data_IF_210143157321
#
_entry.id   IF_210143157321
#
_cell.length_a   1.000
_cell.length_b   1.000
_cell.length_c   1.000
_cell.angle_alpha   90.00
_cell.angle_beta   90.00
_cell.angle_gamma   90.00
#
_symmetry.space_group_name_H-M   'P 1'
#
loop_
_entity.id
_entity.type
_entity.pdbx_description
1 polymer ?
#
# COMPACT_ATOMS: atom_id res chain seq x y z
N UNK A 1 -8.56 -4.49 3.28
CA UNK A 1 -7.81 -3.16 4.12
C UNK A 1 -7.95 -3.34 5.37
N UNK A 2 -8.66 -3.48 5.87
CA UNK A 2 -9.16 -3.42 7.54
C UNK A 2 -8.26 -4.59 7.91
N UNK A 3 -7.92 -5.54 7.47
CA UNK A 3 -6.41 -6.52 8.02
C UNK A 3 -5.45 -6.03 7.98
N UNK A 4 -5.07 -5.22 7.02
CA UNK A 4 -3.45 -4.37 6.96
C UNK A 4 -3.34 -3.40 7.83
N UNK A 5 -4.49 -2.66 8.36
CA UNK A 5 -4.34 -1.78 8.96
C UNK A 5 -4.51 -2.07 10.90
N UNK A 6 -5.02 -3.10 10.81
CA UNK A 6 -5.21 -4.23 12.21
C UNK A 6 -3.78 -4.79 12.39
N UNK A 7 -2.91 -5.20 11.50
CA UNK A 7 -1.69 -5.74 11.47
C UNK A 7 -0.60 -4.65 11.92
N UNK A 8 -0.78 -3.61 11.09
CA UNK A 8 0.03 -2.13 11.44
C UNK A 8 -0.11 -1.35 13.05
N UNK A 9 -1.41 -1.58 13.53
CA UNK A 9 -1.95 -1.91 15.34
C UNK A 9 -1.19 -2.73 15.91
N UNK A 10 -1.20 -3.51 15.66
CA UNK A 10 -0.33 -4.95 16.39
C UNK A 10 0.92 -4.60 16.47
N UNK A 11 1.61 -4.44 15.20
CA UNK A 11 3.51 -4.15 15.13
C UNK A 11 3.33 -2.59 16.36
N UNK A 12 2.78 -1.57 15.99
CA UNK A 12 3.09 -0.50 16.64
C UNK A 12 2.89 -0.29 17.96
N UNK A 13 2.02 -1.56 18.69
CA UNK A 13 2.31 -2.08 20.13
C UNK A 13 2.87 -2.62 20.55
N UNK A 14 3.50 -3.47 19.75
CA UNK A 14 4.72 -4.28 20.04
C UNK A 14 6.02 -3.55 20.21
N UNK A 15 6.13 -2.30 19.09
CA UNK A 15 7.54 -2.14 19.04
C UNK A 15 7.10 -0.78 20.69
N UNK A 16 5.86 0.21 20.67
CA UNK A 16 5.99 0.33 22.08
C UNK A 16 5.74 -0.38 23.44
N UNK A 17 5.69 -1.29 23.49
CA UNK A 17 5.64 -2.16 24.68
C UNK A 17 7.35 -2.71 24.94
N UNK A 18 7.73 -2.56 23.83
CA UNK A 18 9.09 -3.21 23.73
C UNK A 18 10.53 -2.33 24.24
N UNK A 19 9.76 -0.71 23.61
CA UNK A 19 10.72 0.60 23.57
C UNK A 19 10.55 0.70 25.83
N UNK A 20 8.97 0.66 26.43
CA UNK A 20 8.41 0.62 27.71
C UNK A 20 9.49 -0.15 28.57
N UNK A 21 9.29 -1.27 27.98
CA UNK A 21 10.66 -2.55 28.71
C UNK A 21 11.88 -1.91 28.89
N UNK A 22 12.19 -1.44 27.94
CA UNK A 22 13.74 -1.34 27.72
C UNK A 22 14.08 -0.25 28.40
N UNK A 23 12.91 0.98 28.46
CA UNK A 23 13.11 2.12 29.41
C UNK A 23 12.77 1.81 30.72
N UNK A 24 12.48 0.92 31.40
CA UNK A 24 11.94 0.43 33.05
C UNK A 24 13.22 -0.33 33.15
N UNK A 25 13.99 -0.87 32.54
CA UNK A 25 15.19 -1.72 32.59
C UNK A 25 16.42 -0.85 32.81
N UNK A 26 16.28 0.35 32.50
CA UNK A 26 17.23 1.68 32.33
C UNK A 26 16.90 2.22 33.69
N UNK A 27 15.95 2.57 33.61
CA UNK A 27 15.43 2.97 35.14
C UNK A 27 15.69 2.60 36.35
N UNK A 28 15.66 1.08 36.70
CA UNK A 28 15.77 0.07 37.54
C UNK A 28 17.30 -0.10 37.27
N UNK A 29 18.39 0.19 36.68
CA UNK A 29 19.63 -0.23 36.47
C UNK A 29 20.40 1.22 37.41
N UNK A 30 19.57 2.71 37.12
CA UNK A 30 19.43 3.61 37.55
C UNK A 30 19.76 3.73 39.70
N UNK A 31 18.55 3.37 39.72
CA UNK A 31 17.85 3.50 41.35
C UNK A 31 18.76 2.37 42.06
N UNK A 32 19.28 0.83 41.15
CA UNK A 32 20.51 0.52 41.58
C UNK A 32 22.03 0.78 41.94
N UNK A 33 22.59 2.26 40.79
CA UNK A 33 23.81 2.87 40.63
C UNK A 33 23.59 4.25 41.91
N UNK A 34 22.58 4.45 42.49
CA UNK A 34 22.39 5.38 43.64
C UNK A 34 22.40 4.32 45.07
N UNK A 35 22.38 3.42 45.09
CA UNK A 35 22.10 2.61 46.66
C UNK A 35 23.47 1.38 46.71
N UNK A 36 24.41 2.01 45.91
CA UNK A 36 25.44 0.99 46.16
C UNK A 36 27.09 1.92 46.27
N UNK A 37 26.98 2.87 46.62
CA UNK A 37 28.01 3.66 47.21
C UNK A 37 28.29 3.69 48.86
N UNK A 38 29.25 2.81 49.33
CA UNK A 38 29.60 2.82 50.49
C UNK A 38 30.41 3.65 50.99
N UNK A 39 30.56 4.18 52.03
CA UNK A 39 31.39 5.29 52.72
C UNK A 39 32.66 4.75 52.26
N UNK A 40 33.68 6.09 51.62
CA UNK A 40 34.99 5.73 51.53
C UNK A 40 35.63 5.19 51.93
N UNK A 41 35.40 4.72 53.93
CA UNK A 41 36.29 4.23 54.02
C UNK A 41 36.59 2.57 54.77
N UNK A 42 35.93 2.05 53.54
CA UNK A 42 35.67 0.44 54.01
C UNK A 42 36.48 0.17 52.79
N UNK A 43 37.24 0.49 51.75
CA UNK A 43 38.01 -0.18 50.67
C UNK A 43 39.44 -0.59 50.74
N UNK A 44 40.23 -0.11 51.98
CA UNK A 44 41.39 0.01 53.17
C UNK A 44 42.11 -1.17 53.35
N UNK A 45 40.57 -2.15 53.86
CA UNK A 45 41.11 -3.19 54.84
C UNK A 45 40.78 -4.58 54.09
N UNK A 46 40.30 -4.31 52.67
CA UNK A 46 39.73 -5.43 51.23
C UNK A 46 40.77 -5.81 50.52
N UNK A 47 41.92 -5.26 50.22
CA UNK A 47 43.32 -5.21 49.45
C UNK A 47 44.29 -6.45 49.76
N UNK A 48 43.69 -6.99 50.71
CA UNK A 48 44.78 -8.51 50.73
C UNK A 48 44.44 -9.80 50.79
N UNK A 49 43.25 -10.04 50.33
CA UNK A 49 42.79 -11.74 49.95
C UNK A 49 42.31 -11.43 48.55
N UNK A 50 43.46 -12.48 47.83
CA UNK A 50 43.07 -12.04 46.05
C UNK A 50 42.02 -12.43 45.50
N UNK A 51 41.70 -12.11 44.03
CA UNK A 51 40.95 -12.48 43.35
C UNK A 51 39.54 -11.80 42.95
N UNK A 52 39.38 -10.52 42.91
CA UNK A 52 38.40 -9.96 42.28
C UNK A 52 38.02 -9.51 41.20
N UNK A 53 37.93 -9.63 40.27
CA UNK A 53 37.58 -8.89 38.87
C UNK A 53 37.15 -7.76 39.04
N UNK A 54 37.91 -6.47 38.58
CA UNK A 54 37.44 -5.33 38.95
C UNK A 54 35.82 -5.21 38.20
N UNK A 55 35.20 -4.68 39.34
CA UNK A 55 33.77 -4.47 38.76
C UNK A 55 33.46 -3.25 37.54
N UNK A 56 34.62 -2.47 37.43
CA UNK A 56 34.15 -1.53 36.33
C UNK A 56 34.37 -2.40 34.54
N UNK A 57 35.05 -3.33 35.16
CA UNK A 57 35.07 -4.25 33.68
C UNK A 57 34.07 -4.89 33.75
N UNK A 58 33.10 -5.38 34.63
CA UNK A 58 32.16 -6.14 34.30
C UNK A 58 31.11 -4.85 33.82
N UNK A 59 30.96 -3.81 34.54
CA UNK A 59 29.74 -2.60 33.61
C UNK A 59 30.10 -2.35 32.48
N UNK A 60 31.43 -2.64 32.43
CA UNK A 60 31.82 -2.28 30.69
C UNK A 60 31.33 -2.99 30.05
N UNK A 61 31.29 -4.25 29.96
CA UNK A 61 30.79 -5.46 29.15
C UNK A 61 29.72 -5.54 29.16
N UNK A 62 28.84 -5.04 29.77
CA UNK A 62 27.40 -5.04 30.12
C UNK A 62 26.92 -3.96 29.06
N UNK A 63 27.76 -2.59 29.33
CA UNK A 63 27.50 -1.54 28.18
C UNK A 63 27.53 -1.81 26.62
N UNK A 64 28.73 -2.59 26.57
CA UNK A 64 29.10 -2.92 25.50
C UNK A 64 28.39 -4.14 25.01
N UNK A 65 27.84 -4.79 25.36
CA UNK A 65 27.23 -5.59 24.67
C UNK A 65 25.77 -5.51 24.85
N UNK A 66 25.09 -4.30 25.57
CA UNK A 66 23.87 -3.59 25.14
C UNK A 66 23.87 -2.83 24.10
N UNK A 67 24.42 -2.48 24.11
CA UNK A 67 25.22 -1.62 22.49
C UNK A 67 25.21 -2.35 21.50
N UNK A 68 25.75 -3.21 21.30
CA UNK A 68 25.67 -4.60 20.37
C UNK A 68 24.59 -4.55 20.17
N UNK A 69 23.55 -5.44 20.70
CA UNK A 69 22.61 -5.86 21.06
C UNK A 69 21.01 -5.07 20.26
N UNK A 70 21.96 -3.54 20.57
CA UNK A 70 21.00 -2.00 20.26
C UNK A 70 21.17 -2.11 18.77
N UNK A 71 22.69 -1.66 18.21
CA UNK A 71 22.80 -1.93 16.74
C UNK A 71 22.35 -2.74 16.20
N UNK A 72 22.77 -4.13 16.54
CA UNK A 72 22.01 -5.41 15.91
C UNK A 72 20.52 -5.05 15.24
N UNK A 73 19.89 -5.07 16.67
CA UNK A 73 18.32 -4.64 16.34
C UNK A 73 18.29 -3.36 15.64
N UNK A 74 18.38 -2.33 15.74
CA UNK A 74 18.22 -1.56 14.92
C UNK A 74 19.07 -1.68 13.13
N UNK A 75 20.27 -2.58 12.97
CA UNK A 75 20.11 -3.08 11.81
C UNK A 75 19.01 -3.99 11.05
N UNK A 76 18.05 -4.71 12.12
CA UNK A 76 17.76 -5.56 11.72
C UNK A 76 16.30 -5.09 11.32
N UNK A 77 15.89 -3.72 11.67
CA UNK A 77 13.98 -3.22 11.94
C UNK A 77 14.71 -1.90 10.71
N UNK A 78 15.98 -1.22 10.08
CA UNK A 78 16.17 -0.77 9.13
C UNK A 78 16.30 -1.95 7.52
N UNK A 79 16.42 -3.33 7.81
CA UNK A 79 16.47 -4.23 6.65
C UNK A 79 15.20 -4.64 7.08
N UNK A 80 13.91 -4.15 7.13
CA UNK A 80 12.79 -4.59 7.71
C UNK A 80 12.06 -3.48 6.24
N UNK A 81 12.41 -2.38 7.24
CA UNK A 81 12.12 -0.83 6.80
C UNK A 81 12.50 -0.54 4.97
N UNK A 82 13.56 -1.35 4.76
CA UNK A 82 14.40 -1.18 3.16
C UNK A 82 13.65 -2.29 2.34
N UNK A 83 13.31 -3.21 2.84
CA UNK A 83 12.42 -4.36 2.20
C UNK A 83 10.57 -4.27 1.95
N UNK A 84 10.45 -3.20 3.04
CA UNK A 84 8.93 -2.92 2.93
C UNK A 84 8.63 -1.66 1.43
N UNK A 85 9.51 -0.67 1.78
CA UNK A 85 10.21 0.55 0.77
C UNK A 85 10.21 -0.55 -0.76
N UNK A 86 10.88 -1.71 -0.92
CA UNK A 86 11.45 -1.97 -2.27
C UNK A 86 10.14 -2.84 -2.41
N UNK A 87 8.93 -3.07 -1.85
CA UNK A 87 7.70 -4.15 -2.04
C UNK A 87 6.61 -2.98 -2.44
N UNK A 88 6.71 -1.80 -1.66
CA UNK A 88 5.75 -0.68 -2.03
C UNK A 88 5.68 0.06 -3.50
N UNK A 89 7.21 -0.28 -3.55
CA UNK A 89 7.95 0.63 -4.72
C UNK A 89 7.39 -0.42 -6.39
N UNK A 90 7.97 -1.62 -5.74
CA UNK A 90 7.43 -2.67 -6.75
C UNK A 90 5.91 -2.76 -7.42
N UNK A 91 5.05 -2.60 -6.20
CA UNK A 91 3.80 -2.58 -6.21
C UNK A 91 3.25 -1.31 -6.99
N UNK A 92 3.91 -0.32 -7.03
CA UNK A 92 3.58 1.25 -7.60
C UNK A 92 3.97 1.19 -9.31
N UNK A 93 4.78 0.68 -9.27
CA UNK A 93 5.67 0.38 -10.53
C UNK A 93 4.60 -0.23 -11.32
N UNK A 94 4.46 -1.36 -10.90
CA UNK A 94 2.85 -2.21 -11.46
C UNK A 94 1.89 -1.96 -11.74
N UNK A 95 0.88 -1.22 -10.93
CA UNK A 95 0.35 -0.60 -11.10
C UNK A 95 -0.07 0.45 -12.13
N UNK A 96 1.43 1.22 -12.47
CA UNK A 96 1.78 2.13 -13.46
C UNK A 96 2.05 1.46 -15.17
N UNK A 97 2.59 0.48 -14.51
CA UNK A 97 2.32 -0.16 -16.19
C UNK A 97 1.21 -0.93 -16.54
N UNK A 98 0.15 -1.52 -15.45
CA UNK A 98 -1.14 -1.76 -15.75
C UNK A 98 -2.01 -0.79 -16.43
N UNK A 99 -1.34 0.98 -15.45
CA UNK A 99 -2.21 1.96 -16.18
C UNK A 99 -2.07 2.35 -17.70
N UNK A 100 -1.04 1.89 -17.83
CA UNK A 100 0.18 2.30 -19.29
C UNK A 100 -0.72 1.02 -20.34
N UNK A 101 -1.09 0.02 -20.35
CA UNK A 101 -1.51 -0.95 -20.54
C UNK A 101 -3.07 -0.77 -21.09
N UNK A 102 -3.91 -0.39 -20.24
CA UNK A 102 -4.93 -0.37 -20.21
C UNK A 102 -5.51 0.95 -20.96
N UNK A 103 -4.68 2.03 -21.17
CA UNK A 103 -4.80 3.10 -21.76
C UNK A 103 -4.66 3.16 -23.19
N UNK A 104 -3.64 1.86 -23.66
CA UNK A 104 -3.48 1.84 -25.15
C UNK A 104 -4.41 0.87 -25.80
N UNK A 105 -5.03 0.49 -25.02
CA UNK A 105 -6.40 -0.76 -25.30
C UNK A 105 -5.60 -2.22 -26.14
N UNK A 106 -4.67 -2.14 -25.86
CA UNK A 106 -3.53 -3.85 -26.66
C UNK A 106 -4.04 -4.88 -25.77
N UNK A 107 -4.03 -6.02 -26.51
CA UNK A 107 -3.93 -7.35 -25.77
C UNK A 107 -2.98 -7.39 -25.07
N UNK A 108 -3.46 -8.52 -23.94
CA UNK A 108 -2.68 -8.97 -22.59
C UNK A 108 -1.51 -10.44 -23.09
N UNK A 109 -1.40 -10.06 -24.61
CA UNK A 109 0.15 -11.16 -24.98
C UNK A 109 0.89 -9.94 -24.68
N UNK A 110 1.01 -8.27 -24.62
CA UNK A 110 2.09 -7.66 -24.47
C UNK A 110 2.90 -7.46 -23.18
N UNK A 111 1.87 -8.44 -22.12
CA UNK A 111 2.43 -7.49 -20.69
C UNK A 111 3.68 -8.72 -20.41
N UNK A 112 3.91 -9.91 -20.57
CA UNK A 112 5.17 -10.80 -20.61
C UNK A 112 6.11 -9.97 -21.52
N UNK A 113 6.08 -9.42 -22.77
CA UNK A 113 6.97 -8.50 -23.72
C UNK A 113 7.36 -7.68 -22.56
N UNK A 114 6.56 -6.72 -22.18
CA UNK A 114 6.78 -5.26 -21.15
C UNK A 114 8.08 -5.94 -20.00
N UNK A 115 8.01 -7.27 -19.52
CA UNK A 115 8.66 -7.53 -18.75
C UNK A 115 10.14 -7.72 -19.06
N UNK A 116 10.14 -8.62 -19.87
CA UNK A 116 11.64 -8.84 -20.89
C UNK A 116 12.49 -7.58 -21.22
N UNK A 117 11.75 -6.90 -22.26
CA UNK A 117 11.58 -5.64 -22.58
C UNK A 117 12.76 -4.69 -20.79
N UNK A 118 11.82 -4.63 -19.96
CA UNK A 118 12.84 -4.33 -19.47
C UNK A 118 13.50 -4.61 -18.59
N UNK A 119 13.78 -5.72 -18.00
CA UNK A 119 14.95 -6.68 -17.36
C UNK A 119 16.37 -6.51 -18.85
N UNK A 120 15.81 -6.62 -20.19
CA UNK A 120 17.06 -6.37 -20.90
C UNK A 120 17.57 -5.10 -20.82
N UNK A 121 17.08 -4.17 -20.59
CA UNK A 121 17.30 -2.91 -20.72
C UNK A 121 18.15 -2.76 -19.39
N UNK A 122 17.49 -3.41 -18.26
CA UNK A 122 18.13 -3.45 -16.92
C UNK A 122 19.43 -4.31 -16.94
N UNK A 123 20.13 -5.06 -17.13
CA UNK A 123 20.86 -5.77 -17.61
C UNK A 123 22.19 -5.27 -18.16
N UNK A 124 21.85 -4.39 -19.28
CA UNK A 124 22.93 -3.79 -20.13
C UNK A 124 23.09 -2.59 -19.65
N UNK A 125 22.10 -1.43 -18.94
CA UNK A 125 22.38 -0.14 -18.45
C UNK A 125 22.66 -0.50 -16.67
N UNK A 126 21.89 -0.77 -16.27
CA UNK A 126 22.23 -1.13 -14.35
C UNK A 126 22.21 -2.77 -13.86
N UNK A 127 23.03 -3.35 -14.67
CA UNK A 127 23.15 -4.69 -13.84
C UNK A 127 23.03 -4.96 -12.40
N UNK A 128 23.28 -4.24 -11.78
CA UNK A 128 23.28 -4.08 -10.09
C UNK A 128 22.05 -4.08 -9.42
N UNK A 129 21.43 -3.70 -10.22
CA UNK A 129 19.77 -3.41 -9.71
C UNK A 129 18.28 -4.43 -10.66
N UNK A 130 19.06 -5.33 -11.57
CA UNK A 130 18.05 -6.08 -12.24
C UNK A 130 17.08 -6.82 -11.85
N UNK A 131 17.66 -7.37 -9.91
CA UNK A 131 16.81 -7.89 -9.13
C UNK A 131 15.81 -7.06 -8.65
N UNK A 132 15.54 -5.59 -8.97
CA UNK A 132 14.36 -5.00 -8.29
C UNK A 132 13.93 -4.51 -9.28
N UNK A 133 13.87 -4.76 -10.65
CA UNK A 133 13.29 -4.97 -11.90
C UNK A 133 12.66 -6.79 -12.04
N UNK A 134 12.69 -7.61 -11.94
CA UNK A 134 12.70 -9.11 -11.32
C UNK A 134 11.34 -8.88 -10.70
N UNK A 135 11.32 -8.00 -9.23
CA UNK A 135 10.48 -8.37 -8.41
C UNK A 135 9.38 -7.32 -8.75
N UNK A 136 9.62 -7.05 -10.01
CA UNK A 136 7.45 -6.20 -10.39
C UNK A 136 6.91 -7.46 -10.59
N UNK A 137 5.63 -7.52 -10.36
CA UNK A 137 5.08 -8.61 -10.80
C UNK A 137 4.18 -7.87 -11.89
N UNK A 138 4.35 -8.26 -13.47
CA UNK A 138 3.79 -7.88 -14.68
C UNK A 138 3.01 -9.26 -15.36
N UNK A 139 2.79 -10.36 -14.54
CA UNK A 139 2.31 -11.10 -15.30
C UNK A 139 0.48 -10.80 -15.72
N UNK A 140 0.27 -11.52 -16.98
CA UNK A 140 -1.02 -11.25 -17.27
C UNK A 140 -2.04 -11.19 -16.22
N UNK A 141 -2.34 -12.46 -15.00
CA UNK A 141 -3.47 -11.91 -14.32
C UNK A 141 -3.12 -10.94 -13.07
N UNK A 142 -2.03 -10.97 -13.03
CA UNK A 142 -1.77 -9.93 -12.30
C UNK A 142 -2.11 -8.19 -12.72
N UNK A 143 -1.82 -7.98 -13.95
CA UNK A 143 -2.54 -7.09 -14.35
C UNK A 143 -3.66 -6.73 -14.87
N UNK A 144 -4.63 -7.93 -15.15
CA UNK A 144 -5.94 -7.72 -15.02
C UNK A 144 -6.26 -7.89 -13.79
N UNK A 145 -6.04 -8.06 -12.50
CA UNK A 145 -6.55 -8.21 -11.40
C UNK A 145 -6.08 -6.28 -10.95
N UNK A 146 -4.82 -5.65 -11.69
CA UNK A 146 -4.79 -4.53 -10.98
C UNK A 146 -5.84 -3.11 -11.46
N UNK A 147 -6.01 -3.75 -13.06
CA UNK A 147 -6.74 -3.15 -13.99
C UNK A 147 -8.13 -2.59 -13.17
N UNK A 148 -8.78 -3.84 -12.96
CA UNK A 148 -10.09 -4.32 -12.28
C UNK A 148 -9.98 -3.36 -10.75
N UNK A 149 -8.90 -3.49 -10.37
CA UNK A 149 -9.05 -2.89 -8.82
C UNK A 149 -8.99 -1.42 -9.14
N UNK A 150 -8.40 -0.50 -10.09
CA UNK A 150 -8.30 0.94 -10.49
C UNK A 150 -9.27 1.39 -11.00
N UNK A 151 -10.11 0.08 -11.50
CA UNK A 151 -11.76 0.27 -12.19
C UNK A 151 -12.70 0.19 -10.92
N UNK A 152 -12.82 -0.30 -9.79
CA UNK A 152 -13.44 -0.31 -8.77
C UNK A 152 -13.01 0.70 -7.95
N UNK A 153 -11.84 1.41 -7.84
CA UNK A 153 -11.77 2.57 -7.26
C UNK A 153 -12.01 3.68 -7.58
N UNK A 154 -12.21 3.37 -9.07
CA UNK A 154 -12.81 4.81 -10.15
C UNK A 154 -14.48 4.96 -10.07
N UNK A 155 -14.92 3.47 -9.75
CA UNK A 155 -16.86 3.07 -9.92
C UNK A 155 -16.74 3.61 -8.37
N UNK A 156 -16.46 3.41 -6.90
CA UNK A 156 -16.23 3.79 -5.65
C UNK A 156 -16.43 5.64 -5.63
N UNK A 157 -15.31 6.01 -6.62
CA UNK A 157 -15.43 7.32 -6.36
C UNK A 157 -16.53 8.52 -7.17
N UNK A 158 -16.62 7.79 -8.54
CA UNK A 158 -18.15 7.90 -8.98
C UNK A 158 -19.13 8.01 -8.17
N UNK A 159 -19.63 6.94 -7.50
CA UNK A 159 -20.54 6.47 -6.50
C UNK A 159 -20.39 7.88 -5.53
N UNK A 160 -19.30 8.26 -4.69
CA UNK A 160 -19.12 9.19 -3.89
C UNK A 160 -19.71 10.61 -4.45
N UNK A 161 -19.06 11.38 -5.60
CA UNK A 161 -18.95 12.03 -6.25
C UNK A 161 -20.50 12.33 -6.52
N UNK A 162 -21.23 11.27 -6.88
CA UNK A 162 -22.68 10.93 -7.15
C UNK A 162 -23.61 11.50 -6.29
N UNK A 163 -23.70 11.14 -5.30
CA UNK A 163 -24.30 11.60 -3.86
C UNK A 163 -24.31 12.45 -3.58
N UNK A 164 -23.10 13.90 -3.88
CA UNK A 164 -23.05 14.99 -3.74
C UNK A 164 -23.68 15.71 -4.57
N UNK A 165 -24.05 15.07 -5.59
CA UNK A 165 -24.88 16.19 -7.10
C UNK A 165 -26.48 16.33 -6.09
N UNK A 166 -26.70 17.48 -6.42
CA UNK A 166 -27.99 17.98 -5.81
C UNK A 166 -29.67 17.73 -7.34
N UNK A 167 -28.57 18.06 -8.25
CA UNK A 167 -29.58 17.97 -9.16
C UNK A 167 -28.23 16.98 -10.34
N UNK A 168 -28.88 15.84 -11.50
CA UNK A 168 -28.13 15.51 -12.28
C UNK A 168 -28.91 15.12 -13.44
N UNK A 169 -28.83 15.09 -14.45
CA UNK A 169 -29.15 14.29 -16.18
C UNK A 169 -28.28 13.26 -16.49
N UNK A 170 -28.77 12.34 -17.37
CA UNK A 170 -28.82 11.50 -17.64
C UNK A 170 -28.04 11.65 -19.65
N UNK A 171 -27.16 11.55 -19.81
CA UNK A 171 -26.92 12.19 -21.25
C UNK A 171 -26.24 10.61 -22.06
N UNK A 172 -27.41 9.41 -22.91
CA UNK A 172 -26.88 8.63 -23.35
C UNK A 172 -26.54 8.67 -24.91
N UNK A 173 -25.53 8.48 -25.24
CA UNK A 173 -24.51 8.53 -26.54
C UNK A 173 -24.82 7.07 -27.00
N UNK A 174 -25.29 6.80 -28.73
CA UNK A 174 -25.49 5.47 -28.70
C UNK A 174 -24.06 5.67 -29.94
N UNK A 175 -23.07 4.76 -30.13
CA UNK A 175 -22.40 4.65 -31.58
C UNK A 175 -22.69 3.26 -32.12
N UNK A 176 -22.82 3.21 -33.64
CA UNK A 176 -23.34 2.06 -33.95
C UNK A 176 -21.62 1.74 -34.20
N UNK A 177 -20.93 0.06 -34.10
CA UNK A 177 -19.82 -0.26 -34.10
C UNK A 177 -20.48 -1.04 -35.36
N UNK A 178 -19.37 -1.36 -36.57
CA UNK A 178 -19.45 -1.64 -38.07
C UNK A 178 -19.88 -3.32 -38.10
N UNK A 179 -19.99 -4.04 -36.90
CA UNK A 179 -20.28 -5.92 -36.64
C UNK A 179 -21.96 -6.16 -35.56
N UNK A 180 -22.78 -4.86 -36.43
CA UNK A 180 -24.05 -5.09 -35.68
C UNK A 180 -24.18 -4.70 -34.41
N UNK A 181 -23.28 -4.38 -33.53
CA UNK A 181 -23.40 -4.02 -32.25
C UNK A 181 -23.40 -2.31 -31.43
N UNK A 182 -24.83 -1.91 -31.21
CA UNK A 182 -24.61 -0.52 -30.68
C UNK A 182 -23.73 -0.83 -29.57
N UNK A 183 -22.56 0.23 -29.00
CA UNK A 183 -22.19 0.66 -28.21
C UNK A 183 -22.93 1.73 -27.19
N UNK A 184 -23.52 1.68 -25.98
CA UNK A 184 -24.51 2.79 -24.97
C UNK A 184 -23.65 3.57 -24.54
N UNK A 185 -23.24 4.80 -24.25
CA UNK A 185 -22.58 5.26 -22.99
C UNK A 185 -23.70 6.10 -22.40
N UNK A 186 -23.46 5.45 -21.16
CA UNK A 186 -24.41 6.52 -20.51
C UNK A 186 -23.03 7.35 -19.19
N UNK A 187 -23.27 8.63 -19.67
CA UNK A 187 -22.92 9.95 -18.73
C UNK A 187 -24.06 10.19 -17.58
N UNK A 188 -23.65 10.56 -16.30
CA UNK A 188 -23.91 11.12 -15.34
C UNK A 188 -23.67 12.86 -15.26
N UNK A 189 -24.39 13.65 -15.70
CA UNK A 189 -24.17 15.31 -15.60
C UNK A 189 -24.87 15.81 -14.62
N UNK A 190 -24.50 16.48 -13.64
CA UNK A 190 -24.54 17.26 -12.80
C UNK A 190 -23.97 18.41 -12.03
N UNK A 191 -24.80 18.83 -10.78
CA UNK A 191 -24.62 20.04 -9.97
C UNK A 191 -24.43 19.55 -8.64
N UNK A 192 -23.14 20.10 -7.46
CA UNK A 192 -23.34 20.30 -6.33
C UNK A 192 -23.60 21.25 -5.69
N UNK A 193 -23.94 21.23 -4.42
CA UNK A 193 -24.28 22.58 -3.49
C UNK A 193 -23.28 24.13 -3.88
N UNK A 194 -22.12 23.12 -4.44
CA UNK A 194 -21.66 24.64 -4.89
C UNK A 194 -21.13 25.23 -5.96
N UNK A 195 -22.83 24.38 -7.05
CA UNK A 195 -22.74 24.93 -8.27
C UNK A 195 -21.78 24.32 -9.34
N UNK A 196 -20.39 23.66 -8.91
CA UNK A 196 -19.58 22.34 -9.89
C UNK A 196 -20.70 21.80 -10.46
N UNK A 197 -19.93 21.89 -12.03
CA UNK A 197 -20.58 21.10 -12.82
C UNK A 197 -19.71 19.89 -12.95
N UNK A 198 -19.90 18.68 -13.07
CA UNK A 198 -19.43 17.59 -13.07
C UNK A 198 -20.37 16.49 -14.60
N UNK A 199 -19.45 15.99 -15.47
CA UNK A 199 -19.63 15.11 -16.11
C UNK A 199 -18.95 14.02 -15.98
N UNK A 200 -19.40 12.34 -15.71
CA UNK A 200 -18.98 11.40 -15.70
C UNK A 200 -19.38 10.19 -16.44
N UNK A 201 -18.37 9.04 -16.98
CA UNK A 201 -19.41 7.85 -17.77
C UNK A 201 -19.38 7.32 -16.69
N UNK A 202 -20.87 7.02 -16.96
CA UNK A 202 -21.62 6.39 -15.64
C UNK A 202 -21.18 4.31 -16.38
N UNK A 203 -21.64 4.02 -17.50
CA UNK A 203 -21.64 2.72 -18.01
C UNK A 203 -21.47 3.20 -19.65
N UNK A 204 -20.42 1.88 -19.82
CA UNK A 204 -20.76 1.76 -21.26
C UNK A 204 -21.16 0.52 -21.32
N UNK A 205 -21.75 0.06 -22.23
CA UNK A 205 -22.81 -1.05 -22.45
C UNK A 205 -22.88 -1.36 -23.65
N UNK A 206 -22.83 -2.41 -24.54
CA UNK A 206 -22.97 -3.11 -25.82
C UNK A 206 -24.95 -3.81 -25.47
N UNK A 207 -24.74 -3.39 -27.04
CA UNK A 207 -26.59 -4.12 -27.29
C UNK A 207 -26.36 -4.40 -28.89
N UNK A 208 -26.87 -5.96 -28.64
CA UNK A 208 -26.58 -6.62 -30.09
C UNK A 208 -28.10 -7.13 -30.94
N UNK A 209 -27.87 -6.72 -31.96
CA UNK A 209 -28.88 -6.36 -33.32
C UNK A 209 -29.73 -4.96 -33.09
N UNK A 210 -30.65 -5.05 -33.02
CA UNK A 210 -31.36 -3.85 -32.67
C UNK A 210 -31.72 -2.95 -31.99
N UNK A 211 -31.34 -1.65 -32.20
CA UNK A 211 -31.15 -0.63 -31.14
C UNK A 211 -32.38 -0.03 -31.24
N UNK A 212 -33.49 -0.35 -30.04
CA UNK A 212 -34.55 0.20 -29.99
C UNK A 212 -34.49 0.46 -28.66
N UNK A 213 -35.63 2.15 -28.53
CA UNK A 213 -35.61 2.61 -27.34
C UNK A 213 -35.83 1.79 -25.98
N UNK A 214 -36.52 0.76 -26.69
CA UNK A 214 -36.89 -0.22 -25.57
C UNK A 214 -35.96 -1.10 -24.67
N UNK A 215 -34.39 -1.27 -25.60
CA UNK A 215 -33.12 -1.86 -25.55
C UNK A 215 -32.61 -1.35 -24.86
N UNK A 216 -33.09 0.22 -24.72
CA UNK A 216 -31.79 1.18 -24.24
C UNK A 216 -32.29 1.36 -23.08
N UNK A 217 -33.80 1.41 -22.96
CA UNK A 217 -34.58 1.32 -21.24
C UNK A 217 -34.08 0.46 -20.66
N UNK A 218 -34.11 -0.77 -21.10
CA UNK A 218 -33.47 -2.16 -20.31
C UNK A 218 -32.10 -2.03 -19.47
N UNK A 219 -31.31 -1.57 -20.40
CA UNK A 219 -29.96 -1.05 -20.12
C UNK A 219 -29.64 -0.10 -19.12
N UNK A 220 -30.22 0.96 -19.17
CA UNK A 220 -30.66 2.02 -18.35
C UNK A 220 -30.42 1.26 -16.90
N UNK A 221 -31.90 1.30 -16.90
CA UNK A 221 -32.97 0.60 -16.15
C UNK A 221 -32.09 -0.48 -15.23
N UNK A 222 -31.52 -1.38 -15.70
CA UNK A 222 -30.55 -2.09 -15.16
C UNK A 222 -29.23 -1.96 -14.71
N UNK A 223 -28.77 -0.89 -15.27
CA UNK A 223 -27.84 0.29 -14.40
C UNK A 223 -28.12 0.73 -12.84
N UNK A 224 -29.24 1.37 -13.45
CA UNK A 224 -29.94 1.86 -12.28
C UNK A 224 -29.99 1.20 -11.01
N UNK A 225 -30.72 -0.44 -11.14
CA UNK A 225 -31.12 -1.46 -10.51
C UNK A 225 -29.45 -1.56 -9.69
N UNK A 226 -28.57 -1.74 -10.77
CA UNK A 226 -27.37 -1.72 -9.93
C UNK A 226 -26.58 -1.09 -8.78
N UNK A 227 -27.06 0.61 -9.47
CA UNK A 227 -26.60 1.69 -8.12
C UNK A 227 -27.23 1.86 -7.00
N UNK A 228 -28.62 1.92 -7.21
CA UNK A 228 -29.60 1.53 -5.72
C UNK A 228 -29.03 0.16 -4.78
N UNK A 229 -28.96 -0.71 -5.24
CA UNK A 229 -28.37 -2.31 -4.74
C UNK A 229 -27.06 -1.89 -3.99
N UNK A 230 -25.98 -1.18 -4.12
CA UNK A 230 -24.82 -0.90 -3.69
C UNK A 230 -24.94 0.50 -3.02
N UNK A 231 -26.24 1.12 -2.52
CA UNK A 231 -25.96 1.59 -1.18
C UNK A 231 -25.94 3.20 -1.81
N UNK A 232 -26.81 3.77 -2.61
CA UNK A 232 -27.27 5.10 -2.44
C UNK A 232 -28.97 5.05 -1.35
N UNK A 233 -28.84 4.90 -0.44
CA UNK A 233 -29.35 5.66 0.69
C UNK A 233 -28.33 5.84 1.54
#
# INVERSE_FOLDING_TARGET
MEIFQSIEKIFDRIDQTLGNIIQRIMDKDQDKEERMEPPEETWIQTLESGQHTNPNKCKRKRKDKILKLKNGLTTQQNAFVKQKQVNISSLRASFQVAKLISRTGRPFVEEEFVKECLLSVAKEMCPEKTDLFSTVSLSGPTITRRIEEMGDNLHQHLQNSSKNLCYFSLALDTSNDVRDSAQLLIFIRGTNDYFEVTEELAALKSIKGRTTGEDIFKKVHKLWMIWSWTGLN
#
